data_IF_919035100183
#
_entry.id   IF_919035100183
#
_cell.length_a   1.000
_cell.length_b   1.000
_cell.length_c   1.000
_cell.angle_alpha   90.00
_cell.angle_beta   90.00
_cell.angle_gamma   90.00
#
_symmetry.space_group_name_H-M   'P 1'
#
loop_
_entity.id
_entity.type
_entity.pdbx_description
1 polymer ?
#
# COMPACT_ATOMS: atom_id res chain seq x y z
N UNK A 1 23.58 -20.60 33.78
CA UNK A 1 23.60 -20.50 32.36
C UNK A 1 23.61 -18.62 31.98
N UNK A 2 25.13 -18.80 30.99
CA UNK A 2 24.83 -17.18 30.80
C UNK A 2 23.76 -16.86 29.94
N UNK A 3 23.14 -15.66 30.41
CA UNK A 3 21.84 -14.97 29.63
C UNK A 3 22.54 -14.30 28.02
N UNK A 4 21.46 -14.10 27.26
CA UNK A 4 22.44 -13.71 25.86
C UNK A 4 22.19 -11.94 26.36
N UNK A 5 23.61 -11.07 25.93
CA UNK A 5 23.43 -9.94 26.52
C UNK A 5 22.12 -9.10 25.49
N UNK A 6 21.99 -8.28 26.50
CA UNK A 6 20.88 -6.88 26.32
C UNK A 6 20.64 -6.15 24.97
N UNK A 7 20.20 -6.21 24.44
CA UNK A 7 20.28 -5.47 23.19
C UNK A 7 19.05 -4.49 22.57
N UNK A 8 19.52 -3.25 21.88
CA UNK A 8 17.96 -2.27 21.76
C UNK A 8 17.19 -3.16 20.98
N UNK A 9 16.30 -2.84 21.21
CA UNK A 9 14.64 -3.20 20.02
C UNK A 9 15.39 -2.85 18.62
N UNK A 10 15.47 -3.21 17.24
CA UNK A 10 15.49 -2.86 16.45
C UNK A 10 13.99 -1.63 16.02
N UNK A 11 13.29 -1.95 16.90
CA UNK A 11 12.12 -0.61 16.55
C UNK A 11 12.93 0.72 16.17
N UNK A 12 11.91 1.20 15.22
CA UNK A 12 12.58 2.98 15.68
C UNK A 12 11.90 3.75 16.77
N UNK A 13 12.91 4.21 17.19
CA UNK A 13 12.80 5.07 18.59
C UNK A 13 12.32 4.09 19.45
N UNK A 14 12.51 3.14 19.61
CA UNK A 14 11.81 2.22 20.58
C UNK A 14 12.24 2.47 22.16
N UNK A 15 13.75 2.18 22.12
CA UNK A 15 14.33 2.43 23.23
C UNK A 15 14.46 1.11 24.39
N UNK A 16 13.66 -0.33 24.24
CA UNK A 16 13.21 -1.28 25.04
C UNK A 16 14.57 -2.04 24.51
N UNK A 17 15.09 -3.09 25.51
CA UNK A 17 16.21 -3.92 25.54
C UNK A 17 15.29 -5.33 25.54
N UNK A 18 15.87 -5.73 24.59
CA UNK A 18 15.53 -7.23 23.98
C UNK A 18 16.85 -8.54 23.68
N UNK A 19 16.68 -9.71 24.07
CA UNK A 19 17.67 -10.32 23.53
C UNK A 19 18.32 -11.08 21.77
N UNK A 20 16.95 -10.54 21.31
CA UNK A 20 17.65 -9.87 19.88
C UNK A 20 16.71 -9.45 19.23
N UNK A 21 16.50 -8.67 18.36
CA UNK A 21 15.25 -8.20 17.41
C UNK A 21 14.29 -7.21 17.68
N UNK A 22 13.20 -7.57 18.03
CA UNK A 22 12.02 -7.13 18.31
C UNK A 22 11.65 -6.91 19.74
N UNK A 23 11.40 -6.38 20.63
CA UNK A 23 10.25 -6.27 21.47
C UNK A 23 8.79 -7.13 20.97
N UNK A 24 7.90 -6.95 21.98
CA UNK A 24 6.81 -7.59 21.90
C UNK A 24 5.77 -6.97 20.71
N UNK A 25 6.32 -5.22 21.35
CA UNK A 25 5.23 -4.24 20.80
C UNK A 25 5.63 -4.42 19.03
N UNK A 26 7.31 -3.80 19.05
CA UNK A 26 8.11 -3.96 17.75
C UNK A 26 7.58 -4.82 16.76
N UNK A 27 7.42 -6.06 17.29
CA UNK A 27 7.57 -7.42 16.63
C UNK A 27 7.08 -7.25 15.20
N UNK A 28 7.60 -7.42 14.29
CA UNK A 28 6.78 -7.39 12.99
C UNK A 28 5.44 -8.22 12.46
N UNK A 29 4.53 -7.88 12.10
CA UNK A 29 3.24 -8.67 12.51
C UNK A 29 3.32 -9.36 11.56
N UNK A 30 3.11 -10.89 11.40
CA UNK A 30 3.30 -11.62 10.36
C UNK A 30 2.01 -10.75 9.11
N UNK A 31 2.16 -10.71 7.89
CA UNK A 31 1.68 -10.62 6.91
C UNK A 31 0.16 -11.46 6.96
N UNK A 32 -0.74 -10.97 7.25
CA UNK A 32 -1.44 -12.24 6.72
C UNK A 32 -2.91 -10.66 7.29
N UNK A 33 -4.45 -10.92 6.85
CA UNK A 33 -5.49 -10.88 6.82
C UNK A 33 -5.33 -9.56 5.90
N UNK A 34 -4.34 -8.56 6.42
CA UNK A 34 -4.36 -7.51 4.86
C UNK A 34 -3.24 -7.71 3.94
N UNK A 35 -3.72 -9.26 3.10
CA UNK A 35 -2.72 -9.29 1.88
C UNK A 35 -3.54 -9.05 1.35
N UNK A 36 -2.52 -7.87 0.54
CA UNK A 36 -3.16 -7.11 -0.32
C UNK A 36 -2.37 -8.10 -1.41
N UNK A 37 -1.45 -8.64 -1.19
CA UNK A 37 -1.18 -9.73 -2.53
C UNK A 37 -2.05 -10.51 -3.29
N UNK A 38 -2.07 -11.58 -3.08
CA UNK A 38 -2.85 -12.66 -4.07
C UNK A 38 -4.31 -11.95 -4.29
N UNK A 39 -5.19 -11.83 -2.98
CA UNK A 39 -6.42 -11.31 -3.37
C UNK A 39 -6.40 -10.23 -4.64
N UNK A 40 -5.33 -9.08 -3.62
CA UNK A 40 -5.69 -7.91 -4.64
C UNK A 40 -5.44 -8.26 -5.94
N UNK A 41 -4.07 -9.23 -5.88
CA UNK A 41 -4.13 -9.27 -7.41
C UNK A 41 -4.85 -9.40 -8.44
N UNK A 42 -6.59 -10.42 -7.72
CA UNK A 42 -7.41 -11.14 -8.22
C UNK A 42 -8.43 -10.10 -8.59
N UNK A 43 -8.29 -9.11 -7.51
CA UNK A 43 -9.73 -7.97 -7.47
C UNK A 43 -9.03 -7.35 -8.33
N UNK A 44 -8.02 -6.57 -8.00
CA UNK A 44 -7.35 -5.50 -9.47
C UNK A 44 -7.38 -6.00 -10.86
N UNK A 45 -6.93 -7.18 -11.29
CA UNK A 45 -7.53 -8.07 -12.62
C UNK A 45 -8.65 -7.97 -13.28
N UNK A 46 -9.78 -8.40 -11.97
CA UNK A 46 -11.36 -8.24 -12.55
C UNK A 46 -11.50 -6.57 -12.62
N UNK A 47 -11.19 -5.66 -11.86
CA UNK A 47 -11.70 -4.70 -12.20
C UNK A 47 -10.81 -3.48 -13.59
N UNK A 48 -9.71 -4.25 -13.84
CA UNK A 48 -9.20 -3.55 -15.05
C UNK A 48 -9.61 -4.25 -16.06
N UNK A 49 -9.96 -5.83 -16.14
CA UNK A 49 -10.95 -5.93 -17.06
C UNK A 49 -12.50 -5.34 -17.30
N UNK A 50 -13.29 -4.89 -16.57
CA UNK A 50 -14.42 -3.83 -16.33
C UNK A 50 -14.29 -2.97 -16.59
N UNK A 51 -12.51 -1.62 -16.25
CA UNK A 51 -12.31 -0.79 -16.74
C UNK A 51 -11.28 -0.52 -17.35
N UNK A 52 -10.80 -1.08 -18.72
CA UNK A 52 -9.76 -1.19 -18.85
C UNK A 52 -9.33 0.33 -19.19
N UNK A 53 -9.54 1.71 -19.01
CA UNK A 53 -8.95 2.53 -20.09
C UNK A 53 -8.63 3.66 -18.32
N UNK A 54 -7.89 4.04 -18.34
CA UNK A 54 -7.32 5.28 -17.38
C UNK A 54 -8.31 6.30 -17.52
N UNK A 55 -9.08 6.40 -16.46
CA UNK A 55 -10.27 7.37 -16.53
C UNK A 55 -9.41 9.20 -16.75
N UNK A 56 -8.07 9.10 -16.30
CA UNK A 56 -7.49 10.51 -16.48
C UNK A 56 -7.43 10.70 -17.75
N UNK A 57 -7.08 10.07 -18.65
CA UNK A 57 -6.57 9.99 -20.16
C UNK A 57 -7.68 10.56 -20.38
N UNK A 58 -9.27 9.52 -20.40
CA UNK A 58 -10.84 9.83 -20.88
C UNK A 58 -11.08 11.11 -20.69
N UNK A 59 -10.84 11.39 -19.66
CA UNK A 59 -11.25 13.13 -19.65
C UNK A 59 -10.58 13.93 -20.44
N UNK A 60 -9.29 13.90 -20.58
CA UNK A 60 -8.36 14.53 -21.50
C UNK A 60 -8.71 14.43 -23.13
N UNK A 61 -10.10 13.61 -23.50
CA UNK A 61 -10.04 13.00 -24.62
C UNK A 61 -9.13 12.06 -25.20
N UNK A 62 -8.50 10.83 -24.52
CA UNK A 62 -7.72 9.92 -25.14
C UNK A 62 -8.15 8.74 -24.37
N UNK A 63 -7.57 7.56 -24.94
CA UNK A 63 -7.71 6.35 -24.52
C UNK A 63 -6.52 5.38 -24.65
N UNK A 64 -5.84 5.32 -23.00
CA UNK A 64 -5.14 4.45 -22.58
C UNK A 64 -5.36 3.96 -21.83
N UNK A 65 -4.86 2.34 -22.13
CA UNK A 65 -5.08 1.14 -21.20
C UNK A 65 -4.18 1.39 -19.89
N UNK A 66 -5.34 1.38 -19.15
CA UNK A 66 -4.51 1.34 -17.65
C UNK A 66 -4.05 0.22 -17.38
N UNK A 67 -3.24 0.43 -16.67
CA UNK A 67 -2.23 -0.84 -15.48
C UNK A 67 -2.05 -0.53 -14.39
N UNK A 68 -3.01 0.38 -14.10
CA UNK A 68 -2.80 0.48 -12.30
C UNK A 68 -4.31 0.69 -11.59
N UNK A 69 -5.02 0.02 -10.42
CA UNK A 69 -5.87 0.32 -9.85
C UNK A 69 -5.70 0.96 -8.55
N UNK A 70 -5.77 2.31 -8.57
CA UNK A 70 -6.25 3.16 -7.25
C UNK A 70 -7.49 3.82 -6.97
N UNK A 71 -6.81 4.06 -5.23
CA UNK A 71 -7.96 4.24 -4.70
C UNK A 71 -8.13 5.80 -4.78
N UNK A 72 -9.67 5.89 -4.58
CA UNK A 72 -9.42 7.30 -5.54
C UNK A 72 -9.61 8.89 -3.83
N UNK A 73 -10.05 7.43 -2.82
CA UNK A 73 -9.88 8.65 -1.47
C UNK A 73 -8.80 7.27 -0.95
N UNK A 74 -7.84 7.95 -0.68
CA UNK A 74 -6.36 7.45 0.08
C UNK A 74 -7.24 5.97 1.40
N UNK A 75 -6.87 5.00 1.51
CA UNK A 75 -7.11 3.85 1.99
C UNK A 75 -6.62 4.52 3.78
N UNK A 76 -5.31 4.91 3.80
CA UNK A 76 -4.51 5.08 5.17
C UNK A 76 -4.29 3.63 5.90
N UNK A 77 -4.38 2.76 5.25
CA UNK A 77 -4.66 1.18 5.89
C UNK A 77 -6.24 0.43 6.60
N UNK A 78 -6.90 1.35 6.20
CA UNK A 78 -8.20 1.39 6.31
C UNK A 78 -8.91 0.32 5.51
N UNK A 79 -9.18 -1.11 6.05
CA UNK A 79 -9.48 -2.23 5.09
C UNK A 79 -10.83 -1.72 4.43
N UNK A 80 -11.70 -1.17 4.71
CA UNK A 80 -13.05 -0.89 4.02
C UNK A 80 -12.55 0.48 2.85
N UNK A 81 -12.07 1.31 2.95
CA UNK A 81 -11.64 1.59 1.96
C UNK A 81 -10.70 1.09 1.31
N UNK A 82 -9.98 0.22 1.34
CA UNK A 82 -9.17 -0.70 0.40
C UNK A 82 -9.79 -1.64 -0.10
N UNK A 83 -10.97 -2.06 0.16
CA UNK A 83 -11.75 -3.29 -0.59
C UNK A 83 -13.43 -2.47 -0.88
N UNK A 84 -13.32 -1.71 -1.02
CA UNK A 84 -14.78 -0.92 -1.21
C UNK A 84 -14.53 -0.71 -2.74
N UNK A 85 -15.12 -1.49 -3.71
CA UNK A 85 -14.88 -1.09 -5.39
C UNK A 85 -15.13 0.41 -5.76
N UNK A 86 -16.01 0.54 -5.15
CA UNK A 86 -16.56 2.35 -5.75
C UNK A 86 -15.63 2.56 -4.88
N UNK A 87 -14.30 2.65 -4.44
CA UNK A 87 -13.54 3.11 -4.29
C UNK A 87 -12.15 3.63 -5.32
N UNK A 88 -12.29 2.45 -6.63
CA UNK A 88 -10.88 1.81 -7.23
C UNK A 88 -11.25 2.78 -8.29
N UNK A 89 -10.14 3.50 -9.02
CA UNK A 89 -10.50 3.71 -10.69
C UNK A 89 -9.43 3.67 -11.01
N UNK A 90 -9.45 2.67 -12.45
CA UNK A 90 -8.52 2.72 -13.62
C UNK A 90 -7.25 4.01 -13.99
N UNK A 91 -6.62 3.66 -13.73
CA UNK A 91 -4.97 4.45 -13.82
C UNK A 91 -3.70 4.14 -14.77
N UNK A 92 -3.26 4.97 -15.97
CA UNK A 92 -2.01 4.26 -16.53
C UNK A 92 -0.96 5.23 -15.38
N UNK A 93 0.02 4.16 -15.88
CA UNK A 93 1.39 4.37 -14.67
C UNK A 93 1.32 5.81 -14.74
N UNK A 94 1.30 6.67 -15.47
CA UNK A 94 1.65 8.60 -15.54
C UNK A 94 1.24 8.61 -14.53
N UNK A 95 -0.27 8.88 -14.84
CA UNK A 95 -1.56 9.55 -13.67
C UNK A 95 -1.14 8.77 -12.40
N UNK A 96 -1.27 7.30 -12.57
CA UNK A 96 -0.85 7.26 -10.93
C UNK A 96 -0.03 7.51 -10.43
N UNK A 97 1.60 7.41 -10.84
CA UNK A 97 2.40 8.27 -10.15
C UNK A 97 2.26 9.92 -9.93
N UNK A 98 1.52 10.37 -10.67
CA UNK A 98 1.32 12.04 -10.45
C UNK A 98 0.55 12.09 -9.05
N UNK A 99 -0.75 11.16 -9.36
CA UNK A 99 -1.68 11.54 -8.10
C UNK A 99 -0.80 10.82 -7.16
N UNK A 100 0.02 10.03 -6.48
CA UNK A 100 0.78 9.56 -5.56
C UNK A 100 1.20 10.54 -4.85
N UNK A 101 2.14 11.15 -6.03
CA UNK A 101 3.13 12.62 -6.02
C UNK A 101 2.16 13.46 -5.19
N UNK A 102 0.95 13.89 -5.76
CA UNK A 102 -0.06 14.91 -5.24
C UNK A 102 -0.42 14.57 -3.74
N UNK A 103 -0.83 13.52 -3.60
CA UNK A 103 -0.80 12.96 -2.41
C UNK A 103 0.04 12.62 -1.32
N UNK A 104 0.92 13.33 -1.64
CA UNK A 104 1.97 13.23 -0.73
C UNK A 104 2.74 12.29 -0.41
N UNK A 105 3.02 10.92 -1.35
CA UNK A 105 3.17 9.56 -1.30
C UNK A 105 4.63 9.56 -1.13
N UNK A 106 5.29 10.77 -1.99
CA UNK A 106 6.98 10.51 -2.07
C UNK A 106 7.45 11.96 -1.29
N UNK A 107 6.32 12.05 -0.16
CA UNK A 107 6.92 13.17 0.22
C UNK A 107 8.17 12.95 1.84
N UNK A 108 7.94 11.83 1.99
CA UNK A 108 8.58 11.27 2.78
C UNK A 108 10.28 10.16 2.18
N UNK A 109 10.18 10.45 1.14
CA UNK A 109 11.56 9.76 0.36
C UNK A 109 12.20 10.86 0.14
N UNK A 110 12.15 11.85 0.54
CA UNK A 110 13.35 13.13 0.36
C UNK A 110 13.84 13.42 1.50
#
# INVERSE_FOLDING_TARGET
MPSAPLRYCLGRGCGQTVTQGYCAQCQPKPDRGVHYGRQWGKVRAGYLADHPFCVDCERQGEQTLATDVDHIIPHHGQAERFWDRSNYQSLCKMHHSEKTVREGGFVGAR
#
